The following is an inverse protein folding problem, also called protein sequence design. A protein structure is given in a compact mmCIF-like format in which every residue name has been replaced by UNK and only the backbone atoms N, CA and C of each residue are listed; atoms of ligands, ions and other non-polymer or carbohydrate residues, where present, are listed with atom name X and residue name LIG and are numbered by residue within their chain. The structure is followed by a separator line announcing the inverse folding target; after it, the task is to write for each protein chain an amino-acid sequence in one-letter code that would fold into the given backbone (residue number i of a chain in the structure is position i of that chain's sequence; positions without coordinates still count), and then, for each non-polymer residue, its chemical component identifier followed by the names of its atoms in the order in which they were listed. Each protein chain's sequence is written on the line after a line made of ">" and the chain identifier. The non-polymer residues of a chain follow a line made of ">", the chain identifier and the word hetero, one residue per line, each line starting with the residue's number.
data_IF_410000436244
#
_entry.id   IF_410000436244
#
_cell.length_a   1.000
_cell.length_b   1.000
_cell.length_c   1.000
_cell.angle_alpha   90.00
_cell.angle_beta   90.00
_cell.angle_gamma   90.00
#
_symmetry.space_group_name_H-M   'P 1'
#
loop_
_entity.id
_entity.type
_entity.pdbx_description
1 polymer ?
#
# COMPACT_ATOMS: atom_id res chain seq x y z
N UNK A 1 16.80 5.73 19.92
CA UNK A 1 17.70 4.58 18.75
C UNK A 1 18.76 3.74 19.57
N UNK A 2 18.82 2.87 18.39
CA UNK A 2 20.03 1.56 18.95
C UNK A 2 21.08 2.20 18.73
N UNK A 3 22.18 1.78 19.45
CA UNK A 3 23.36 1.85 19.38
C UNK A 3 24.03 1.04 18.47
N UNK A 4 23.24 -0.31 18.29
CA UNK A 4 23.65 -1.55 18.13
C UNK A 4 22.44 -1.90 16.26
N UNK A 5 22.75 -2.38 15.50
CA UNK A 5 21.97 -2.76 14.45
C UNK A 5 21.20 -3.89 14.78
N UNK A 6 19.80 -3.72 14.90
CA UNK A 6 19.27 -5.22 15.17
C UNK A 6 19.50 -6.52 14.45
N UNK A 7 19.31 -7.61 14.89
CA UNK A 7 19.78 -8.63 14.00
C UNK A 7 17.97 -8.45 12.75
N UNK A 8 19.03 -8.97 11.79
CA UNK A 8 18.19 -8.46 10.28
C UNK A 8 17.53 -10.35 10.31
N UNK A 9 16.07 -9.79 10.24
CA UNK A 9 15.10 -10.66 10.09
C UNK A 9 15.00 -11.82 9.04
N UNK A 10 14.35 -13.08 9.99
CA UNK A 10 15.30 -14.33 9.30
C UNK A 10 14.03 -14.77 7.54
N UNK A 11 12.98 -14.37 7.56
CA UNK A 11 12.70 -14.29 6.44
C UNK A 11 13.17 -12.91 5.37
N UNK A 12 14.10 -11.79 5.32
CA UNK A 12 14.29 -11.45 4.63
C UNK A 12 15.99 -11.97 4.44
N UNK A 13 16.67 -13.25 5.28
CA UNK A 13 17.94 -13.38 5.00
C UNK A 13 17.56 -14.27 3.49
N UNK A 14 16.57 -15.39 4.21
CA UNK A 14 15.94 -16.41 3.04
C UNK A 14 15.35 -15.86 1.45
N UNK A 15 14.67 -14.73 1.70
CA UNK A 15 14.68 -14.24 0.32
C UNK A 15 15.76 -13.65 -0.35
N UNK A 16 17.00 -13.17 0.28
CA UNK A 16 18.15 -12.39 -0.56
C UNK A 16 18.92 -13.77 -1.03
N UNK A 17 19.29 -14.70 -0.32
CA UNK A 17 19.19 -16.36 -0.68
C UNK A 17 19.19 -16.35 -1.87
N UNK A 18 17.44 -16.88 -1.74
CA UNK A 18 16.43 -17.07 -3.05
C UNK A 18 17.08 -16.25 -4.30
N UNK A 19 17.19 -14.96 -4.68
CA UNK A 19 17.71 -14.01 -5.27
C UNK A 19 18.91 -14.34 -5.43
N UNK A 20 19.93 -15.16 -5.35
CA UNK A 20 21.66 -15.19 -5.23
C UNK A 20 22.00 -14.07 -5.03
N UNK A 21 21.80 -13.03 -3.35
CA UNK A 21 22.30 -11.50 -3.41
C UNK A 21 23.02 -11.53 -2.45
N UNK A 22 23.04 -10.09 -2.25
CA UNK A 22 23.84 -10.06 -0.67
C UNK A 22 23.17 -8.71 -0.21
N UNK A 23 22.96 -8.27 0.87
CA UNK A 23 22.69 -6.96 1.81
C UNK A 23 23.65 -5.78 0.68
N UNK A 24 24.87 -6.10 1.06
CA UNK A 24 25.42 -5.02 0.79
C UNK A 24 25.73 -4.51 -0.72
N UNK A 25 25.34 -5.67 -1.33
CA UNK A 25 25.22 -5.68 -3.05
C UNK A 25 23.74 -4.76 -3.55
N UNK A 26 23.06 -5.28 -2.75
CA UNK A 26 21.63 -4.51 -2.34
C UNK A 26 21.35 -3.27 -2.27
N UNK A 27 22.09 -2.82 -1.18
CA UNK A 27 22.48 -1.35 -0.26
C UNK A 27 23.51 -0.52 -1.57
N UNK A 28 24.00 -1.29 -2.36
CA UNK A 28 25.37 -0.33 -3.24
C UNK A 28 24.48 -0.13 -4.51
N UNK A 29 23.49 -1.04 -4.96
CA UNK A 29 22.76 -0.20 -6.15
C UNK A 29 21.54 0.75 -5.26
N UNK A 30 20.68 0.52 -4.62
CA UNK A 30 20.23 1.48 -4.62
C UNK A 30 20.90 2.94 -3.83
N UNK A 31 21.78 3.06 -3.32
CA UNK A 31 22.62 3.94 -3.10
C UNK A 31 23.56 4.60 -4.31
N UNK A 32 24.01 3.42 -5.54
CA UNK A 32 24.18 4.24 -6.90
C UNK A 32 23.02 4.72 -7.54
N UNK A 33 22.07 4.39 -7.10
CA UNK A 33 20.54 5.06 -8.11
C UNK A 33 20.40 6.22 -7.49
N UNK A 34 20.16 6.51 -6.17
CA UNK A 34 19.79 7.75 -5.52
C UNK A 34 21.32 8.45 -5.94
N UNK A 35 22.67 8.17 -5.61
CA UNK A 35 23.71 9.09 -6.29
C UNK A 35 23.63 10.02 -7.56
N UNK A 36 23.03 9.00 -8.87
CA UNK A 36 23.20 9.44 -10.11
C UNK A 36 22.42 9.94 -10.74
N UNK A 37 20.83 9.68 -9.80
CA UNK A 37 19.46 10.06 -10.53
C UNK A 37 19.30 11.48 -10.03
N UNK A 38 19.74 12.83 -10.10
CA UNK A 38 19.65 14.04 -9.79
C UNK A 38 17.65 14.28 -9.58
N UNK A 39 17.03 13.74 -10.54
CA UNK A 39 15.78 14.41 -10.76
C UNK A 39 14.89 13.50 -9.78
N UNK A 40 14.97 12.31 -8.99
CA UNK A 40 14.94 11.12 -8.19
C UNK A 40 15.16 11.84 -6.85
N UNK A 41 15.91 12.49 -6.46
CA UNK A 41 16.30 13.27 -5.31
C UNK A 41 15.82 14.63 -5.50
N UNK A 42 15.35 15.32 -6.49
CA UNK A 42 14.21 16.46 -6.84
C UNK A 42 13.45 15.81 -6.13
N UNK A 43 12.49 15.10 -6.71
CA UNK A 43 11.48 14.37 -6.21
C UNK A 43 10.85 14.03 -4.11
N UNK A 44 11.82 13.63 -4.19
CA UNK A 44 12.32 13.22 -2.62
C UNK A 44 12.36 15.13 -1.91
N UNK A 45 13.20 15.59 -2.07
CA UNK A 45 13.38 16.86 -1.88
C UNK A 45 11.90 17.69 -1.44
N UNK A 46 11.26 17.56 -3.23
CA UNK A 46 9.90 18.16 -3.10
C UNK A 46 8.51 17.37 -2.44
N UNK A 47 8.35 16.21 -2.41
CA UNK A 47 7.55 15.72 -1.78
C UNK A 47 8.07 15.64 0.45
N UNK A 48 8.84 15.62 0.40
CA UNK A 48 9.63 15.74 1.68
C UNK A 48 9.11 17.40 2.34
N UNK A 49 9.47 18.07 1.39
CA UNK A 49 8.87 19.99 1.64
C UNK A 49 7.41 20.29 1.50
N UNK A 50 6.67 19.32 1.01
CA UNK A 50 4.87 19.08 1.47
C UNK A 50 4.48 18.45 1.99
N UNK A 51 5.05 17.73 2.70
CA UNK A 51 5.21 16.65 4.10
C UNK A 51 5.44 16.98 5.20
N UNK A 52 6.42 18.53 5.14
CA UNK A 52 7.17 18.94 6.74
C UNK A 52 8.04 17.56 6.84
N UNK A 53 8.71 16.29 6.45
CA UNK A 53 9.64 15.82 6.31
C UNK A 53 11.04 15.90 6.09
N UNK A 54 11.67 15.41 6.90
CA UNK A 54 13.33 15.66 6.65
C UNK A 54 13.67 14.68 5.64
N UNK A 55 14.25 14.81 4.30
CA UNK A 55 14.32 14.02 3.07
C UNK A 55 15.04 12.71 3.12
N UNK A 56 15.75 12.56 4.38
CA UNK A 56 16.72 11.71 4.69
C UNK A 56 15.86 10.64 5.73
N UNK A 57 14.96 10.68 5.95
CA UNK A 57 13.89 9.81 6.52
C UNK A 57 13.45 8.95 5.26
N UNK A 58 12.84 9.69 4.05
CA UNK A 58 12.72 9.24 3.15
C UNK A 58 13.66 8.22 2.08
N UNK A 59 14.99 8.83 2.45
CA UNK A 59 15.78 8.30 1.62
C UNK A 59 16.10 6.92 2.81
N UNK A 60 16.39 7.16 4.38
CA UNK A 60 16.41 5.51 4.80
C UNK A 60 15.29 4.96 4.76
N UNK A 61 13.73 5.00 4.56
CA UNK A 61 12.76 3.76 4.14
C UNK A 61 13.21 3.38 3.13
N UNK A 62 13.73 4.00 1.82
CA UNK A 62 13.89 3.57 0.12
C UNK A 62 15.29 2.63 0.44
N UNK A 63 16.23 2.85 1.26
CA UNK A 63 17.09 2.02 0.88
C UNK A 63 17.19 1.15 1.89
N UNK A 64 16.28 1.56 3.16
CA UNK A 64 16.09 -0.30 4.36
C UNK A 64 15.39 -0.85 3.71
N UNK A 65 14.15 -0.81 2.53
CA UNK A 65 13.08 -1.50 1.99
C UNK A 65 14.23 -2.02 0.54
N UNK A 66 14.57 -1.39 0.23
CA UNK A 66 15.29 -1.68 -1.31
C UNK A 66 16.84 -3.14 -0.60
N UNK A 67 17.12 -2.54 0.74
CA UNK A 67 18.45 -3.17 1.10
C UNK A 67 18.01 -4.64 2.03
N UNK A 68 16.92 -4.67 2.62
CA UNK A 68 16.66 -5.81 4.03
C UNK A 68 15.27 -6.08 3.38
N UNK A 69 14.42 -6.33 2.36
CA UNK A 69 13.33 -6.79 1.50
C UNK A 69 13.25 -7.02 0.23
N UNK A 70 12.65 -5.67 -0.78
CA UNK A 70 12.56 -6.05 -2.41
C UNK A 70 14.04 -6.00 -2.87
N UNK A 71 14.30 -6.40 -4.13
CA UNK A 71 15.03 -5.93 -5.23
C UNK A 71 14.63 -4.89 -5.69
N UNK A 72 15.57 -3.68 -6.45
CA UNK A 72 14.61 -2.35 -6.80
C UNK A 72 15.04 -2.93 -8.74
N UNK A 73 15.26 -3.93 -9.02
CA UNK A 73 14.95 -3.54 -10.79
C UNK A 73 14.58 -4.81 -11.29
N UNK A 74 14.12 -6.09 -10.40
CA UNK A 74 13.42 -7.59 -10.71
C UNK A 74 11.75 -7.22 -11.04
N UNK A 75 11.46 -6.16 -10.53
CA UNK A 75 10.13 -5.93 -10.53
C UNK A 75 9.30 -5.09 -11.51
N UNK A 76 10.01 -4.24 -12.12
CA UNK A 76 9.46 -2.77 -12.93
C UNK A 76 8.48 -3.79 -14.32
N UNK A 77 9.39 -4.51 -14.46
CA UNK A 77 8.21 -5.58 -15.66
C UNK A 77 7.64 -6.43 -14.82
N UNK A 78 7.54 -7.07 -13.97
CA UNK A 78 6.18 -7.50 -13.50
C UNK A 78 5.50 -6.46 -13.00
N UNK A 79 5.39 -5.39 -12.45
CA UNK A 79 4.66 -4.40 -12.25
C UNK A 79 3.86 -3.98 -12.98
N UNK A 80 4.49 -3.66 -14.30
CA UNK A 80 3.93 -3.61 -15.64
C UNK A 80 2.89 -4.69 -16.37
N UNK A 81 3.36 -5.44 -16.45
CA UNK A 81 2.12 -6.86 -16.76
C UNK A 81 1.13 -6.56 -15.69
N UNK A 82 0.95 -6.63 -14.44
CA UNK A 82 0.38 -6.59 -13.58
C UNK A 82 -0.78 -5.00 -13.59
N UNK A 83 -0.14 -4.15 -13.56
CA UNK A 83 -0.88 -2.49 -14.21
C UNK A 83 -1.60 -3.15 -15.41
N UNK A 84 -0.85 -2.98 -16.04
CA UNK A 84 -1.73 -3.36 -17.68
C UNK A 84 -2.51 -4.60 -17.35
N UNK A 85 -2.89 -5.82 -16.60
CA UNK A 85 -3.76 -6.75 -16.19
C UNK A 85 -4.96 -6.02 -15.62
N UNK A 86 -4.77 -4.81 -14.83
CA UNK A 86 -5.91 -4.47 -14.07
C UNK A 86 -6.35 -3.17 -15.21
N UNK A 87 -5.18 -2.58 -15.60
CA UNK A 87 -5.98 -1.28 -16.56
C UNK A 87 -7.32 -2.07 -17.81
N UNK A 88 -6.80 -3.59 -18.00
CA UNK A 88 -7.67 -3.89 -19.01
C UNK A 88 -8.89 -5.27 -18.47
N UNK A 89 -8.76 -5.16 -16.96
CA UNK A 89 -10.16 -5.42 -16.51
C UNK A 89 -11.08 -5.24 -16.18
N UNK A 90 -12.24 -5.54 -15.52
CA UNK A 90 -13.19 -4.53 -14.84
C UNK A 90 -12.98 -5.23 -13.11
N UNK A 91 -12.32 -4.15 -12.89
CA UNK A 91 -12.14 -4.13 -11.18
C UNK A 91 -13.19 -3.90 -10.25
N UNK A 92 -13.21 -4.72 -9.09
CA UNK A 92 -14.13 -4.56 -8.13
C UNK A 92 -13.39 -4.66 -6.94
N UNK A 93 -14.08 -4.03 -6.04
CA UNK A 93 -13.58 -4.67 -4.54
C UNK A 93 -15.36 -5.42 -3.49
N UNK A 94 -14.72 -6.55 -3.37
CA UNK A 94 -15.68 -7.12 -3.58
C UNK A 94 -15.23 -8.65 -2.60
N UNK A 95 -15.77 -8.95 -1.72
CA UNK A 95 -16.21 -10.56 -0.95
C UNK A 95 -17.19 -11.16 -1.31
N UNK A 96 -16.34 -12.61 -2.05
CA UNK A 96 -17.43 -13.46 -2.45
C UNK A 96 -18.60 -12.53 -3.31
N UNK A 97 -18.58 -11.65 -4.27
CA UNK A 97 -19.48 -11.39 -5.12
C UNK A 97 -20.41 -10.05 -4.29
N UNK A 98 -20.16 -9.75 -3.40
CA UNK A 98 -20.36 -8.47 -2.27
C UNK A 98 -19.94 -7.17 -2.41
N UNK A 99 -20.45 -6.34 -3.22
CA UNK A 99 -19.55 -5.29 -3.06
C UNK A 99 -19.17 -4.19 -1.65
N UNK A 100 -18.02 -3.75 -1.60
CA UNK A 100 -17.63 -3.26 -0.08
C UNK A 100 -17.98 -1.74 -0.19
N UNK A 101 -18.93 -1.59 -1.21
CA UNK A 101 -19.93 0.07 -0.61
C UNK A 101 -21.38 -0.43 -0.39
N UNK A 102 -21.56 -1.59 -0.50
CA UNK A 102 -22.86 -2.38 0.19
C UNK A 102 -22.56 -2.77 1.43
N UNK A 103 -21.33 -3.92 1.51
CA UNK A 103 -21.02 -4.17 2.42
C UNK A 103 -21.26 -2.90 3.77
N UNK A 104 -20.47 -2.02 3.64
CA UNK A 104 -20.27 -1.13 4.85
C UNK A 104 -21.74 -0.30 4.98
N UNK A 105 -22.71 -0.94 4.81
CA UNK A 105 -24.26 0.17 4.69
C UNK A 105 -25.15 -1.01 5.62
N UNK A 106 -24.43 -2.10 6.14
CA UNK A 106 -24.58 -2.68 7.46
C UNK A 106 -24.96 -1.92 8.87
N UNK A 107 -25.92 -2.29 9.86
CA UNK A 107 -25.93 -1.93 10.98
C UNK A 107 -24.50 -1.46 11.98
N UNK A 108 -23.69 -2.21 11.52
CA UNK A 108 -22.61 -2.44 12.33
C UNK A 108 -21.62 -1.45 12.31
N UNK A 109 -21.55 -0.91 10.54
CA UNK A 109 -20.92 0.43 10.49
C UNK A 109 -21.53 1.39 10.96
N UNK A 110 -22.87 1.57 11.37
CA UNK A 110 -23.55 2.81 11.93
C UNK A 110 -22.76 4.11 12.31
N UNK A 111 -21.65 3.28 13.32
CA UNK A 111 -21.31 4.37 14.22
C UNK A 111 -19.74 5.33 13.12
N UNK A 112 -19.50 4.49 12.17
CA UNK A 112 -18.60 5.15 10.76
C UNK A 112 -19.53 6.39 10.46
N UNK A 113 -20.54 6.47 10.38
CA UNK A 113 -21.19 7.19 9.31
C UNK A 113 -21.41 8.63 9.90
N UNK A 114 -20.97 9.45 8.84
CA UNK A 114 -20.35 11.06 9.63
C UNK A 114 -19.12 11.17 10.01
N UNK A 115 -18.39 10.29 9.63
CA UNK A 115 -17.21 10.51 9.40
C UNK A 115 -17.07 11.20 7.85
N UNK A 116 -15.79 12.24 7.87
CA UNK A 116 -15.97 13.04 6.56
C UNK A 116 -14.30 12.91 6.20
N UNK A 117 -13.74 12.60 7.30
CA UNK A 117 -12.22 12.12 6.69
C UNK A 117 -12.24 10.62 6.35
N UNK A 118 -11.13 10.68 4.98
CA UNK A 118 -10.87 9.34 4.50
C UNK A 118 -10.57 8.60 5.51
N UNK A 119 -9.19 8.78 6.44
CA UNK A 119 -8.21 8.06 7.39
C UNK A 119 -9.50 7.83 8.32
N UNK A 120 -10.33 8.56 9.11
CA UNK A 120 -10.98 8.18 10.30
C UNK A 120 -12.02 7.07 9.71
N UNK A 121 -12.72 7.45 8.57
CA UNK A 121 -13.83 6.58 7.85
C UNK A 121 -13.55 5.08 7.66
N UNK A 122 -12.30 4.69 6.87
CA UNK A 122 -11.71 3.59 6.43
C UNK A 122 -11.24 3.04 7.87
N UNK A 123 -10.54 3.63 8.80
CA UNK A 123 -10.07 3.10 9.95
C UNK A 123 -10.98 2.54 10.70
N UNK A 124 -12.27 3.41 10.73
CA UNK A 124 -13.39 3.00 11.94
C UNK A 124 -14.33 1.67 10.95
N UNK A 125 -14.51 1.88 9.58
CA UNK A 125 -14.56 0.36 8.81
C UNK A 125 -13.97 -0.78 9.13
N UNK A 126 -12.21 -0.72 9.48
CA UNK A 126 -11.46 -1.45 9.60
C UNK A 126 -11.67 -2.19 11.10
N UNK A 127 -11.82 -1.42 12.18
CA UNK A 127 -12.29 -1.66 13.19
C UNK A 127 -13.32 -2.13 13.46
N UNK A 128 -14.34 -1.68 12.93
CA UNK A 128 -16.00 -2.83 12.29
C UNK A 128 -15.76 -3.68 12.63
N UNK A 129 -14.95 -4.30 10.90
CA UNK A 129 -14.64 -5.29 10.63
C UNK A 129 -13.96 -6.43 11.18
N UNK A 130 -13.07 -5.69 12.15
CA UNK A 130 -11.85 -6.66 12.92
C UNK A 130 -12.95 -7.12 14.17
N UNK A 131 -13.63 -6.09 14.27
CA UNK A 131 -14.41 -6.26 16.29
C UNK A 131 -15.96 -7.41 15.80
N UNK A 132 -16.50 -7.11 14.36
CA UNK A 132 -17.94 -7.43 14.30
C UNK A 132 -17.68 -8.63 13.26
N UNK A 133 -17.06 -8.66 12.40
CA UNK A 133 -17.15 -10.06 11.22
C UNK A 133 -15.78 -10.68 11.09
N UNK A 134 -14.31 -10.26 11.17
CA UNK A 134 -13.29 -11.37 11.30
C UNK A 134 -13.36 -12.88 12.00
N UNK A 135 -13.73 -13.40 11.16
CA UNK A 135 -13.57 -14.60 11.49
C UNK A 135 -14.70 -15.56 12.17
N UNK A 136 -16.18 -14.75 12.27
CA UNK A 136 -17.04 -14.86 12.75
C UNK A 136 -18.09 -15.32 11.84
N UNK A 137 -19.34 -15.85 12.07
CA UNK A 137 -20.63 -15.79 12.00
C UNK A 137 -21.72 -14.79 11.74
N UNK A 138 -21.88 -14.08 10.90
CA UNK A 138 -23.13 -13.48 11.07
C UNK A 138 -23.93 -13.28 10.61
N UNK A 139 -25.13 -13.29 10.46
CA UNK A 139 -26.97 -13.42 9.79
C UNK A 139 -26.47 -14.88 8.84
N UNK A 140 -26.15 -15.33 9.30
CA UNK A 140 -25.68 -17.15 8.45
C UNK A 140 -24.20 -17.14 7.52
N UNK A 141 -23.60 -15.83 7.76
CA UNK A 141 -22.69 -15.93 6.74
C UNK A 141 -21.51 -16.07 7.28
N UNK A 142 -20.55 -16.67 6.86
CA UNK A 142 -19.59 -17.14 7.64
C UNK A 142 -17.88 -16.15 7.06
N UNK A 143 -17.69 -15.38 8.16
CA UNK A 143 -16.51 -14.46 7.28
C UNK A 143 -15.18 -14.94 7.48
N UNK A 144 -14.26 -14.82 6.68
CA UNK A 144 -12.64 -15.50 7.17
C UNK A 144 -12.36 -14.75 7.99
N UNK A 145 -11.05 -15.13 9.04
CA UNK A 145 -10.39 -14.91 9.57
C UNK A 145 -9.15 -13.68 9.05
N UNK A 146 -9.17 -12.74 8.50
CA UNK A 146 -8.65 -12.29 7.35
C UNK A 146 -8.48 -10.71 7.57
N UNK A 147 -7.56 -9.96 7.05
CA UNK A 147 -7.69 -8.11 7.46
C UNK A 147 -8.80 -7.67 6.20
N UNK A 148 -9.41 -6.59 6.56
CA UNK A 148 -10.39 -5.98 6.10
C UNK A 148 -9.52 -6.04 4.24
N UNK A 149 -8.67 -4.91 4.66
CA UNK A 149 -8.07 -4.87 3.34
C UNK A 149 -7.70 -5.85 2.21
N UNK A 150 -7.70 -7.43 3.17
CA UNK A 150 -7.09 -8.24 2.16
C UNK A 150 -8.78 -9.06 1.52
N UNK A 151 -9.12 -8.63 2.53
CA UNK A 151 -10.97 -9.81 2.09
C UNK A 151 -11.27 -8.97 1.02
N UNK A 152 -11.54 -7.56 0.91
CA UNK A 152 -12.18 -6.94 -0.24
C UNK A 152 -11.63 -5.63 -1.10
N UNK A 153 -9.81 -5.43 -0.84
CA UNK A 153 -9.42 -4.90 -1.75
C UNK A 153 -8.11 -5.77 -2.22
N UNK A 154 -8.34 -6.89 -2.99
CA UNK A 154 -7.25 -7.91 -3.51
C UNK A 154 -7.64 -8.61 -4.22
N UNK A 155 -8.58 -8.53 -5.44
CA UNK A 155 -9.70 -8.92 -6.06
C UNK A 155 -8.85 -10.27 -7.11
N UNK A 156 -7.43 -10.12 -7.02
CA UNK A 156 -6.50 -11.23 -7.88
C UNK A 156 -5.64 -11.71 -6.80
N UNK A 157 -4.70 -10.63 -6.21
CA UNK A 157 -3.44 -11.05 -5.72
C UNK A 157 -3.52 -10.98 -4.10
N UNK A 158 -4.25 -11.78 -3.59
CA UNK A 158 -4.04 -11.89 -1.38
C UNK A 158 -2.56 -11.79 -1.57
N UNK A 159 -2.54 -10.81 -0.83
CA UNK A 159 -1.18 -10.26 0.25
C UNK A 159 -0.33 -9.27 -0.78
N UNK A 160 -0.31 -9.67 -1.51
CA UNK A 160 0.78 -8.34 -2.86
C UNK A 160 0.33 -6.51 -2.42
N UNK A 161 0.99 -5.90 -2.55
CA UNK A 161 1.40 -4.76 -2.15
C UNK A 161 2.26 -3.92 -3.40
N UNK A 162 1.64 -2.95 -3.78
CA UNK A 162 2.30 -2.51 -5.37
C UNK A 162 2.85 -0.97 -4.96
N UNK A 163 3.86 -0.74 -5.99
CA UNK A 163 5.16 0.21 -6.15
C UNK A 163 6.12 -0.02 -4.93
N UNK A 164 7.03 1.17 -4.85
CA UNK A 164 8.25 1.85 -3.95
C UNK A 164 8.16 1.02 -2.53
N UNK A 165 7.06 1.21 -2.16
CA UNK A 165 6.69 1.01 -0.87
C UNK A 165 5.37 0.09 -0.48
N UNK A 166 5.12 -0.43 -1.02
CA UNK A 166 4.10 -1.81 -1.24
C UNK A 166 2.64 -0.84 -0.27
N UNK A 167 2.38 -0.07 -1.54
CA UNK A 167 0.66 0.92 -0.72
C UNK A 167 -0.11 -0.33 -1.61
N UNK A 168 -1.48 -0.61 -0.18
CA UNK A 168 -2.81 -1.19 -0.93
C UNK A 168 -3.63 -0.63 -1.00
N UNK A 169 -4.34 -1.02 -1.74
CA UNK A 169 -5.73 0.53 -1.98
C UNK A 169 -6.33 0.74 -1.21
N UNK A 170 -6.63 0.32 0.28
CA UNK A 170 -7.36 0.60 1.35
C UNK A 170 -6.57 1.67 2.07
N UNK A 171 -4.61 1.73 1.87
CA UNK A 171 -4.12 2.69 2.70
C UNK A 171 -4.07 4.11 1.79
N UNK A 172 -4.18 3.76 0.64
CA UNK A 172 -4.54 4.51 -0.68
C UNK A 172 -5.53 4.91 -0.76
N UNK A 173 -6.60 4.99 -0.39
CA UNK A 173 -7.95 5.36 0.11
C UNK A 173 -7.89 6.25 1.28
N UNK A 174 -7.38 5.39 2.78
CA UNK A 174 -7.18 6.47 3.82
C UNK A 174 -6.68 7.64 3.70
N UNK A 175 -5.95 7.58 2.66
CA UNK A 175 -5.10 8.53 2.64
C UNK A 175 -5.35 9.85 1.48
N UNK A 176 -6.39 10.14 1.11
CA UNK A 176 -7.32 10.13 -0.04
C UNK A 176 -6.96 11.69 0.08
N UNK A 177 -7.63 12.03 1.57
CA UNK A 177 -7.89 13.59 1.75
C UNK A 177 -7.00 14.31 2.31
N UNK A 178 -5.66 13.61 2.71
CA UNK A 178 -4.92 14.30 3.32
C UNK A 178 -3.70 14.14 1.65
N UNK A 179 -3.94 13.41 1.03
CA UNK A 179 -2.75 13.36 -0.23
C UNK A 179 -3.33 15.01 -1.59
N UNK A 180 -4.59 14.70 -1.42
CA UNK A 180 -5.46 15.49 -2.23
C UNK A 180 -5.36 17.15 -1.33
N UNK A 181 -5.41 17.17 0.11
CA UNK A 181 -5.02 18.59 0.28
C UNK A 181 -3.44 19.09 0.20
N UNK A 182 -2.37 18.38 0.32
CA UNK A 182 -1.14 18.75 0.41
C UNK A 182 -0.44 18.47 -0.73
N UNK A 183 -0.66 17.58 -2.15
CA UNK A 183 -0.16 17.32 -3.44
C UNK A 183 -1.23 18.24 -4.42
N UNK A 184 -2.45 18.21 -4.41
CA UNK A 184 -3.51 18.70 -4.76
C UNK A 184 -4.16 17.84 -6.18
N UNK A 185 -3.92 16.32 -5.31
CA UNK A 185 -4.45 15.28 -6.45
C UNK A 185 -5.54 14.95 -6.21
N UNK A 186 -6.26 14.36 -7.05
CA UNK A 186 -7.98 14.01 -7.07
C UNK A 186 -8.09 13.13 -5.84
N UNK A 187 -9.22 13.23 -5.34
CA UNK A 187 -9.48 12.30 -3.83
C UNK A 187 -9.76 10.76 -5.23
N UNK A 188 -9.23 9.91 -4.65
CA UNK A 188 -9.50 8.34 -4.78
C UNK A 188 -11.01 8.46 -4.27
N UNK A 189 -12.10 6.99 -4.75
CA UNK A 189 -13.19 7.09 -4.76
C UNK A 189 -13.38 5.59 -4.74
N UNK A 190 -13.76 4.62 -3.69
CA UNK A 190 -14.02 3.00 -4.17
C UNK A 190 -14.74 2.74 -4.85
N UNK A 191 -15.93 3.44 -4.99
CA UNK A 191 -16.56 3.18 -6.49
C UNK A 191 -15.85 3.15 -7.93
N UNK A 192 -14.86 3.69 -7.58
CA UNK A 192 -14.09 3.40 -9.00
C UNK A 192 -12.41 2.44 -8.51
N UNK A 193 -12.65 1.26 -8.27
CA UNK A 193 -11.23 0.37 -8.25
C UNK A 193 -10.34 0.75 -9.31
N UNK A 194 -10.38 1.06 -10.44
CA UNK A 194 -9.86 1.06 -11.44
C UNK A 194 -8.74 2.13 -11.04
N UNK A 195 -9.39 3.63 -11.33
CA UNK A 195 -8.26 4.69 -10.73
C UNK A 195 -8.03 4.44 -9.74
N UNK A 196 -8.07 3.97 -8.58
CA UNK A 196 -7.48 3.85 -6.95
C UNK A 196 -5.99 2.90 -7.34
N UNK A 197 -6.04 1.48 -8.27
CA UNK A 197 -4.96 0.71 -8.82
C UNK A 197 -4.45 1.40 -9.37
N UNK A 198 -4.45 2.31 -10.75
CA UNK A 198 -3.71 3.47 -11.36
C UNK A 198 -3.18 4.08 -10.50
N UNK A 199 -3.72 4.34 -9.84
CA UNK A 199 -2.88 5.47 -8.31
C UNK A 199 -1.95 5.03 -7.67
N UNK A 200 -1.85 3.74 -7.27
CA UNK A 200 -0.76 2.72 -6.38
C UNK A 200 -0.12 2.16 -7.40
N UNK A 201 -0.13 2.05 -8.53
CA UNK A 201 0.82 1.52 -9.57
C UNK A 201 1.97 2.99 -10.13
N UNK A 202 1.28 3.72 -10.13
CA UNK A 202 2.24 5.26 -10.82
C UNK A 202 2.56 5.61 -9.86
N UNK A 203 3.36 5.89 -10.03
CA UNK A 203 4.89 6.75 -8.60
C UNK A 203 4.95 8.59 -8.79
N UNK A 204 4.64 8.80 -10.10
CA UNK A 204 4.05 10.16 -10.37
C UNK A 204 2.45 10.13 -10.59
N UNK A 205 1.56 9.39 -9.73
CA UNK A 205 0.24 9.72 -9.36
C UNK A 205 -0.39 9.43 -8.22
N UNK A 206 0.77 8.96 -6.97
CA UNK A 206 0.78 9.42 -6.07
C UNK A 206 1.61 10.38 -4.92
#
# INVERSE_FOLDING_TARGET
>A
RNAVQPDIPGASSRRTQATNTTFQAKYRKVYALLQNDAELRGKIRKVAAAYGIDPMHIVGAIVGEHTYNVDAYDHLQTYYVKAMSYLSSKLTFAYEGEDVGDFVQRPEFKKCAGMDDSYDLWECREQVWNHAFRGKTVGGTSFPNDRFGATFFQPYYAGQTFGLGQLNPLTALQMSDLVHKVSGLPKLDVEDPNAVYKTIMDPDLT
#
